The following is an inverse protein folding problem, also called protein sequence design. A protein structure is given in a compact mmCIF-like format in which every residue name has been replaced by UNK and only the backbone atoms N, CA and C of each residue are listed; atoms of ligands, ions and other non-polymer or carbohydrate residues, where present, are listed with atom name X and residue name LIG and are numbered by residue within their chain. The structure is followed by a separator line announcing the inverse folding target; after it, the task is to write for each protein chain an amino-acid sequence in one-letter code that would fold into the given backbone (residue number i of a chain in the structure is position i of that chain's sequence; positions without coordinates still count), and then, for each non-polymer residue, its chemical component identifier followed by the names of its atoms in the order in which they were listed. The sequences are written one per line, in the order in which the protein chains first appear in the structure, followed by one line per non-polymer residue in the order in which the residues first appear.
data_IF_069178823089
#
_entry.id   IF_069178823089
#
_cell.length_a   1.000
_cell.length_b   1.000
_cell.length_c   1.000
_cell.angle_alpha   90.00
_cell.angle_beta   90.00
_cell.angle_gamma   90.00
#
_symmetry.space_group_name_H-M   'P 1'
#
loop_
_entity.id
_entity.type
_entity.pdbx_description
1 polymer ?
#
# COMPACT_ATOMS: atom_id res chain seq x y z
N UNK A 1 -11.05 0.49 8.06
CA UNK A 1 -10.16 0.15 7.24
C UNK A 1 -10.23 -1.22 7.24
N UNK A 2 -9.91 -2.23 6.63
CA UNK A 2 -9.48 -3.64 6.66
C UNK A 2 -8.57 -3.96 6.21
N UNK A 3 -7.20 -3.79 6.57
CA UNK A 3 -5.91 -4.64 6.23
C UNK A 3 -5.66 -5.88 6.79
N UNK A 4 -5.46 -6.71 5.13
CA UNK A 4 -4.94 -7.56 5.20
C UNK A 4 -3.56 -7.46 5.29
N UNK A 5 -2.67 -8.49 5.85
CA UNK A 5 -1.57 -8.28 6.24
C UNK A 5 -0.37 -8.93 5.39
N UNK A 6 0.24 -8.58 4.64
CA UNK A 6 1.36 -9.07 4.10
C UNK A 6 2.79 -9.49 4.62
N UNK A 7 2.68 -10.20 4.94
CA UNK A 7 3.49 -11.19 5.53
C UNK A 7 4.74 -12.51 5.31
N UNK A 8 3.99 -12.65 3.58
CA UNK A 8 4.87 -13.76 2.88
C UNK A 8 4.99 -13.44 1.64
N UNK A 9 6.42 -13.21 0.73
CA UNK A 9 6.20 -12.94 -0.60
C UNK A 9 5.65 -13.66 -1.52
N UNK A 10 4.85 -14.86 -1.32
CA UNK A 10 3.85 -15.20 -2.22
C UNK A 10 3.06 -14.74 -2.70
N UNK A 11 2.29 -13.21 -1.38
CA UNK A 11 1.25 -12.92 -1.50
C UNK A 11 1.58 -11.81 -2.32
N UNK A 12 2.22 -11.43 -2.99
CA UNK A 12 2.82 -10.22 -3.84
C UNK A 12 2.50 -10.70 -5.17
N UNK A 13 2.36 -11.84 -5.35
CA UNK A 13 1.25 -12.88 -6.83
C UNK A 13 0.28 -12.54 -6.87
N UNK A 14 -0.20 -12.77 -5.49
CA UNK A 14 -1.68 -12.83 -5.07
C UNK A 14 -2.07 -11.24 -5.24
N UNK A 15 -1.54 -10.41 -5.01
CA UNK A 15 -1.52 -8.91 -4.86
C UNK A 15 -1.64 -8.65 -6.53
N UNK A 16 -0.82 -9.53 -7.41
CA UNK A 16 -0.68 -8.37 -8.76
C UNK A 16 -1.79 -9.10 -9.79
N UNK A 17 -2.06 -10.17 -9.40
CA UNK A 17 -3.19 -11.03 -9.88
C UNK A 17 -5.12 -10.09 -9.39
N UNK A 18 -4.80 -9.92 -7.73
CA UNK A 18 -6.15 -9.01 -7.64
C UNK A 18 -6.31 -7.49 -8.43
N UNK A 19 -5.04 -7.44 -8.76
CA UNK A 19 -4.94 -5.81 -9.29
C UNK A 19 -5.70 -5.82 -11.03
N UNK A 20 -5.46 -7.16 -11.21
CA UNK A 20 -6.38 -7.25 -12.54
C UNK A 20 -7.89 -7.07 -12.75
N UNK A 21 -8.37 -7.57 -11.50
CA UNK A 21 -9.87 -6.90 -11.21
C UNK A 21 -10.37 -5.81 -10.34
N UNK A 22 -9.70 -5.64 -9.17
CA UNK A 22 -9.77 -4.64 -8.66
C UNK A 22 -8.66 -4.13 -8.11
N UNK A 23 -8.57 -2.34 -7.82
CA UNK A 23 -7.84 -1.70 -7.13
C UNK A 23 -6.89 -2.35 -6.03
N UNK A 24 -5.52 -2.57 -5.71
CA UNK A 24 -5.04 -2.80 -4.42
C UNK A 24 -3.87 -1.75 -3.92
N UNK A 25 -3.96 -1.51 -2.79
CA UNK A 25 -3.49 -0.50 -2.12
C UNK A 25 -2.30 -1.55 -1.15
N UNK A 26 -0.92 -1.04 -1.64
CA UNK A 26 0.40 -1.34 -0.19
C UNK A 26 0.70 -0.35 0.81
N UNK A 27 0.79 -0.35 1.76
CA UNK A 27 1.09 0.33 2.62
C UNK A 27 2.27 -0.21 3.50
N UNK A 28 3.46 0.10 3.01
CA UNK A 28 4.73 0.26 3.50
C UNK A 28 4.61 0.46 5.43
N UNK A 29 4.75 -0.47 6.00
CA UNK A 29 4.50 0.39 7.70
C UNK A 29 6.11 0.20 8.20
N UNK A 30 6.55 1.40 8.76
CA UNK A 30 7.90 1.34 9.70
C UNK A 30 7.51 1.20 11.06
N UNK A 31 6.89 0.33 12.03
CA UNK A 31 6.64 0.39 13.46
C UNK A 31 7.53 0.99 14.53
N UNK A 32 8.76 1.30 14.16
CA UNK A 32 9.50 2.18 14.49
C UNK A 32 9.91 3.55 14.05
N UNK A 33 8.90 4.40 13.63
CA UNK A 33 8.93 5.61 13.13
C UNK A 33 7.73 6.31 13.12
N UNK A 34 7.68 7.56 14.13
CA UNK A 34 6.71 7.94 14.16
C UNK A 34 5.69 8.75 12.92
N UNK A 35 6.84 9.33 11.70
CA UNK A 35 6.13 9.13 10.83
C UNK A 35 5.02 8.54 10.33
N UNK A 36 5.10 7.53 10.25
CA UNK A 36 5.00 5.95 9.74
C UNK A 36 3.65 5.78 10.07
N UNK A 37 3.60 5.87 11.95
CA UNK A 37 2.61 5.59 12.93
C UNK A 37 1.76 6.52 12.15
N UNK A 38 2.08 8.11 12.14
CA UNK A 38 0.81 9.17 12.45
C UNK A 38 0.09 8.87 10.60
N UNK A 39 0.90 8.50 9.81
CA UNK A 39 0.50 7.88 7.95
C UNK A 39 -0.75 6.89 8.34
N UNK A 40 -0.45 5.84 8.52
CA UNK A 40 -1.54 5.23 9.01
C UNK A 40 -2.23 5.48 9.44
N UNK A 41 -2.33 5.84 11.01
CA UNK A 41 -3.39 6.79 11.90
C UNK A 41 -4.51 7.72 10.85
N UNK A 42 -3.67 8.69 10.16
CA UNK A 42 -4.41 9.25 9.21
C UNK A 42 -5.52 8.20 8.23
N UNK A 43 -4.64 7.51 7.53
CA UNK A 43 -5.62 6.67 6.61
C UNK A 43 -6.35 6.14 7.35
N UNK A 44 -6.30 5.58 8.49
CA UNK A 44 -7.53 4.45 9.03
C UNK A 44 -8.22 5.68 9.35
N UNK A 45 -8.35 6.68 9.93
CA UNK A 45 -9.25 7.94 9.98
C UNK A 45 -10.17 8.20 9.34
N UNK A 46 -9.66 8.58 8.35
CA UNK A 46 -10.01 9.32 6.93
C UNK A 46 -11.14 8.26 5.91
N UNK A 47 -10.17 6.60 6.21
CA UNK A 47 -11.21 6.09 5.21
C UNK A 47 -12.26 5.50 4.62
N UNK A 48 -12.69 5.99 3.79
CA UNK A 48 -14.13 5.94 3.94
C UNK A 48 -14.52 5.61 2.11
N UNK A 49 -13.63 4.55 1.63
CA UNK A 49 -13.50 3.52 0.25
C UNK A 49 -14.13 2.15 0.76
N UNK A 50 -15.38 2.09 0.17
CA UNK A 50 -15.84 0.42 0.72
C UNK A 50 -14.78 -0.78 0.06
N UNK A 51 -14.92 -1.64 0.82
CA UNK A 51 -13.75 -2.76 0.51
C UNK A 51 -14.16 -3.61 -1.01
N UNK A 52 -15.09 -3.41 -1.33
CA UNK A 52 -15.49 -3.73 -3.07
C UNK A 52 -14.71 -3.41 -3.86
N UNK A 53 -14.29 -1.78 -3.41
CA UNK A 53 -14.08 -0.70 -4.78
C UNK A 53 -12.50 -1.32 -4.56
N UNK A 54 -11.58 -1.11 -3.35
CA UNK A 54 -10.10 -1.11 -3.55
C UNK A 54 -9.78 -2.44 -2.34
N UNK A 55 -9.11 -3.04 -2.31
CA UNK A 55 -8.07 -4.22 -1.42
C UNK A 55 -6.99 -3.13 -0.64
N UNK A 56 -6.66 -3.33 0.35
CA UNK A 56 -5.87 -2.49 1.30
C UNK A 56 -5.07 -3.64 2.27
N UNK A 57 -3.51 -3.54 1.75
CA UNK A 57 -2.87 -4.56 2.48
C UNK A 57 -1.61 -3.45 2.85
N UNK A 58 -1.44 -4.20 4.29
CA UNK A 58 -0.37 -3.53 5.17
C UNK A 58 0.95 -4.94 5.51
N UNK A 59 1.95 -3.83 5.24
CA UNK A 59 3.21 -4.66 5.72
C UNK A 59 3.79 -4.10 6.72
N UNK A 60 4.29 -4.55 7.80
CA UNK A 60 5.41 -4.12 8.75
C UNK A 60 6.46 -4.47 8.13
N UNK A 61 6.93 -3.31 7.59
CA UNK A 61 8.14 -3.41 7.08
C UNK A 61 9.29 -3.49 8.17
N UNK A 62 9.37 -3.34 9.53
CA UNK A 62 10.78 -3.59 10.30
C UNK A 62 10.70 -5.33 10.64
N UNK A 63 9.42 -5.87 10.42
CA UNK A 63 9.44 -7.90 10.70
C UNK A 63 9.76 -8.23 8.83
N UNK A 64 9.54 -7.72 7.95
CA UNK A 64 9.46 -7.79 6.81
C UNK A 64 10.19 -7.31 5.43
N UNK A 65 11.95 -7.36 5.78
CA UNK A 65 12.48 -5.91 4.55
C UNK A 65 12.60 -6.71 3.76
N UNK A 66 12.78 -8.01 3.76
CA UNK A 66 12.51 -9.10 2.19
C UNK A 66 11.46 -8.79 1.78
N UNK A 67 10.30 -8.80 1.76
CA UNK A 67 8.84 -8.48 1.66
C UNK A 67 8.88 -6.90 0.76
N UNK A 68 9.29 -5.93 1.71
CA UNK A 68 9.43 -4.70 1.22
C UNK A 68 10.47 -4.31 0.01
N UNK A 69 11.63 -5.26 -0.15
CA UNK A 69 12.03 -5.03 -0.65
C UNK A 69 12.09 -5.74 -2.32
N UNK A 70 11.31 -6.74 -2.23
CA UNK A 70 10.37 -7.69 -3.40
C UNK A 70 9.47 -6.32 -3.99
N UNK A 71 8.67 -5.96 -3.30
CA UNK A 71 7.54 -5.09 -3.67
C UNK A 71 8.21 -3.81 -4.33
N UNK A 72 9.57 -2.94 -4.02
CA UNK A 72 10.07 -2.15 -4.43
C UNK A 72 10.71 -2.54 -5.73
N UNK A 73 10.88 -3.85 -6.06
CA UNK A 73 11.51 -5.06 -7.07
C UNK A 73 10.51 -5.06 -8.55
N UNK A 74 9.74 -5.13 -8.18
CA UNK A 74 8.43 -6.20 -8.40
C UNK A 74 7.30 -4.67 -9.44
N UNK A 75 6.99 -3.76 -8.55
CA UNK A 75 6.04 -2.92 -9.22
C UNK A 75 7.33 -1.53 -9.31
N UNK A 76 8.73 -2.02 -9.68
CA UNK A 76 9.77 -0.18 -9.92
C UNK A 76 9.25 0.73 -9.59
N UNK A 77 9.30 0.65 -7.91
CA UNK A 77 9.14 1.94 -7.55
C UNK A 77 10.37 1.89 -6.39
N UNK A 78 10.95 2.63 -6.21
CA UNK A 78 11.60 3.38 -4.79
C UNK A 78 11.46 2.53 -3.62
N UNK A 79 12.64 2.16 -2.87
CA UNK A 79 12.09 1.86 -1.41
C UNK A 79 12.16 3.12 -0.68
N UNK A 80 10.40 3.57 -0.32
CA UNK A 80 10.38 4.44 0.96
C UNK A 80 9.88 3.31 2.17
N UNK A 81 9.59 4.76 3.58
CA UNK A 81 9.16 4.37 4.33
C UNK A 81 8.73 5.52 5.50
N UNK A 82 7.35 5.80 5.55
CA UNK A 82 6.23 5.36 5.22
C UNK A 82 5.76 5.32 3.93
N UNK A 83 5.36 4.31 3.45
CA UNK A 83 5.27 4.59 1.48
C UNK A 83 3.64 4.29 1.19
N UNK A 84 3.03 4.03 0.51
CA UNK A 84 1.68 3.93 -0.26
C UNK A 84 1.99 3.61 -1.81
N UNK A 85 1.93 2.57 -1.93
CA UNK A 85 1.37 2.25 -3.35
C UNK A 85 -0.25 1.95 -3.98
N UNK A 86 -0.16 2.50 -4.85
CA UNK A 86 -1.80 2.11 -5.75
C UNK A 86 -1.63 0.82 -7.09
N UNK A 87 -2.28 -0.11 -6.86
CA UNK A 87 -1.50 -1.20 -7.93
C UNK A 87 -2.84 -1.28 -8.94
N UNK A 88 -2.81 -1.38 -9.87
CA UNK A 88 -3.70 -1.50 -10.88
C UNK A 88 -3.30 -2.74 -12.06
N UNK A 89 -3.77 -3.27 -12.44
CA UNK A 89 -3.25 -4.20 -13.67
C UNK A 89 -1.91 -5.02 -13.48
N UNK A 90 -1.41 -5.44 -12.27
CA UNK A 90 -0.05 -5.86 -12.02
C UNK A 90 1.16 -4.51 -12.07
N UNK A 91 0.77 -3.09 -12.16
CA UNK A 91 1.42 -1.92 -12.22
C UNK A 91 1.33 -1.20 -10.89
N UNK A 92 2.24 -0.63 -10.49
CA UNK A 92 2.20 0.30 -9.83
C UNK A 92 1.83 1.77 -10.14
N UNK A 93 0.99 2.14 -10.54
CA UNK A 93 0.53 3.55 -11.06
C UNK A 93 0.23 5.06 -10.27
N UNK A 94 0.34 4.67 -9.16
CA UNK A 94 0.90 5.81 -8.12
C UNK A 94 1.53 5.26 -6.75
N UNK A 95 2.68 5.51 -5.90
CA UNK A 95 2.81 5.73 -5.16
C UNK A 95 3.44 7.29 -4.51
N UNK A 96 2.95 7.79 -2.86
CA UNK A 96 3.53 8.73 -2.03
C UNK A 96 4.61 8.26 -0.90
N UNK A 97 5.13 8.93 -0.28
CA UNK A 97 5.72 8.68 0.64
C UNK A 97 5.48 9.89 1.97
N UNK A 98 5.55 9.58 3.12
CA UNK A 98 5.71 10.58 4.21
C UNK A 98 4.45 10.87 4.31
N UNK A 99 4.18 12.62 4.06
CA UNK A 99 3.17 13.73 4.34
C UNK A 99 2.48 13.60 3.57
N UNK A 100 2.67 12.78 2.37
CA UNK A 100 2.17 13.06 1.16
C UNK A 100 0.77 11.86 0.65
N UNK A 101 1.12 10.77 1.50
CA UNK A 101 0.29 9.94 1.83
C UNK A 101 -1.42 10.21 2.32
N UNK A 102 -2.20 10.51 1.11
CA UNK A 102 -3.78 10.79 1.60
C UNK A 102 -4.45 10.04 1.07
N UNK A 103 -5.84 9.95 1.95
CA UNK A 103 -7.17 9.37 1.24
C UNK A 103 -7.20 10.14 -0.57
N UNK A 104 -7.26 11.08 0.03
CA UNK A 104 -7.73 11.91 -0.74
C UNK A 104 -6.84 11.30 -2.27
N UNK A 105 -5.68 11.58 -2.10
CA UNK A 105 -4.71 11.19 -3.40
C UNK A 105 -5.04 9.67 -3.81
N UNK A 106 -5.59 9.06 -3.17
CA UNK A 106 -6.34 7.35 -3.30
C UNK A 106 -7.29 7.81 -4.18
N UNK A 107 -8.26 8.32 -3.59
CA UNK A 107 -9.49 8.42 -4.50
C UNK A 107 -9.37 9.42 -5.46
N UNK A 108 -8.71 10.22 -5.80
CA UNK A 108 -8.25 11.02 -7.42
C UNK A 108 -8.04 9.57 -8.54
N UNK A 109 -7.29 8.34 -7.98
CA UNK A 109 -6.54 7.30 -8.99
C UNK A 109 -7.53 6.69 -9.36
N UNK A 110 -9.01 6.63 -8.49
CA UNK A 110 -10.12 5.72 -8.76
C UNK A 110 -10.80 6.55 -9.24
N UNK A 111 -10.53 8.04 -9.88
CA UNK A 111 -11.52 7.90 -11.30
C UNK A 111 -10.73 8.76 -11.81
N UNK A 112 -9.75 8.41 -12.32
CA UNK A 112 -8.84 8.76 -13.21
C UNK A 112 -9.07 7.31 -14.38
#
# INVERSE_FOLDING_TARGET
MNWKQLDSISQLDAIELESQTKPVIIFKHSTSCSISSMAKARLERQWDLPEESISAWHLDLIAHRDISNAIATKFHVHHESPQILYIVKGECVYDESHMGISVKGIKEQLNS
#
